data_IF_730923851629
#
_entry.id   IF_730923851629
#
_cell.length_a   1.000
_cell.length_b   1.000
_cell.length_c   1.000
_cell.angle_alpha   90.00
_cell.angle_beta   90.00
_cell.angle_gamma   90.00
#
_symmetry.space_group_name_H-M   'P 1'
#
loop_
_entity.id
_entity.type
_entity.pdbx_description
1 polymer ?
#
# COMPACT_ATOMS: atom_id res chain seq x y z
N UNK A 1 21.68 -10.89 9.90
CA UNK A 1 20.49 -10.12 9.52
C UNK A 1 20.40 -10.77 7.78
N UNK A 2 19.35 -11.29 7.64
CA UNK A 2 19.28 -11.66 5.88
C UNK A 2 18.66 -10.66 5.13
N UNK A 3 19.51 -9.40 4.71
CA UNK A 3 18.62 -8.29 4.21
C UNK A 3 17.69 -8.60 2.88
N UNK A 4 16.72 -8.19 2.94
CA UNK A 4 15.83 -8.14 1.92
C UNK A 4 15.54 -6.89 1.28
N UNK A 5 15.80 -6.07 0.33
CA UNK A 5 15.67 -5.34 -0.53
C UNK A 5 14.55 -5.10 -1.28
N UNK A 6 13.57 -4.05 -1.14
CA UNK A 6 12.77 -3.61 -2.25
C UNK A 6 12.75 -2.51 -2.73
N UNK A 7 12.59 -1.89 -4.37
CA UNK A 7 12.97 -1.46 -5.00
C UNK A 7 11.55 -1.10 -5.95
N UNK A 8 11.18 0.40 -6.31
CA UNK A 8 10.48 0.40 -7.39
C UNK A 8 11.30 0.50 -8.82
N UNK A 9 11.01 0.05 -9.76
CA UNK A 9 11.46 -0.15 -10.83
C UNK A 9 10.33 0.74 -12.19
N UNK A 10 10.97 1.75 -12.19
CA UNK A 10 9.89 2.16 -13.36
C UNK A 10 9.84 2.20 -14.69
N UNK A 11 10.57 1.29 -15.17
CA UNK A 11 11.24 0.66 -16.39
C UNK A 11 9.84 -0.53 -16.86
N UNK A 12 9.61 -0.73 -15.56
CA UNK A 12 8.49 -2.04 -15.92
C UNK A 12 7.61 -2.31 -14.92
N UNK A 13 7.15 -1.29 -14.67
CA UNK A 13 6.12 -0.28 -13.22
C UNK A 13 5.91 -1.47 -12.37
N UNK A 14 7.32 -1.81 -11.92
CA UNK A 14 7.46 -3.06 -10.73
C UNK A 14 7.96 -3.27 -9.79
N UNK A 15 7.51 -3.66 -8.55
CA UNK A 15 8.49 -4.29 -6.91
C UNK A 15 9.47 -5.12 -7.46
N UNK A 16 10.87 -4.83 -7.43
CA UNK A 16 11.70 -5.64 -7.47
C UNK A 16 12.42 -5.83 -5.67
N UNK A 17 12.14 -7.12 -5.47
CA UNK A 17 12.99 -7.76 -4.40
C UNK A 17 13.60 -9.02 -4.41
N UNK A 18 14.66 -8.42 -3.61
CA UNK A 18 16.07 -9.19 -3.70
C UNK A 18 15.86 -9.39 -2.51
N UNK A 19 16.69 -10.77 -2.21
CA UNK A 19 16.86 -11.51 -1.21
C UNK A 19 18.20 -11.92 -1.45
N UNK A 20 18.62 -11.99 -0.33
CA UNK A 20 20.14 -11.99 -0.16
C UNK A 20 20.80 -13.46 -0.79
N UNK A 21 20.59 -14.30 -1.17
CA UNK A 21 20.68 -15.23 -1.82
C UNK A 21 20.88 -15.20 -3.22
N UNK A 22 20.62 -13.92 -3.77
CA UNK A 22 20.02 -13.74 -5.45
C UNK A 22 18.96 -14.19 -5.96
N UNK A 23 18.12 -14.30 -5.00
CA UNK A 23 16.41 -14.46 -5.50
C UNK A 23 15.97 -13.32 -5.54
N UNK A 24 15.12 -13.19 -7.27
CA UNK A 24 14.73 -11.84 -7.18
C UNK A 24 12.97 -12.09 -7.32
N UNK A 25 11.84 -11.82 -6.36
CA UNK A 25 10.83 -12.14 -6.80
C UNK A 25 10.36 -10.34 -7.63
N UNK A 26 9.44 -10.51 -8.53
CA UNK A 26 9.10 -9.10 -9.15
C UNK A 26 7.81 -9.64 -9.34
N UNK A 27 7.00 -8.06 -8.46
CA UNK A 27 5.77 -8.00 -8.46
C UNK A 27 5.11 -6.73 -9.78
N UNK A 28 4.88 -7.27 -10.99
CA UNK A 28 4.32 -6.36 -11.55
C UNK A 28 3.16 -5.63 -10.82
N UNK A 29 3.15 -4.12 -11.14
CA UNK A 29 1.94 -3.72 -10.36
C UNK A 29 0.68 -3.60 -11.03
N UNK A 30 0.83 -3.49 -12.47
CA UNK A 30 -0.45 -3.42 -13.51
C UNK A 30 -1.30 -4.99 -13.17
N UNK A 31 -0.76 -5.73 -12.91
CA UNK A 31 -1.13 -7.03 -12.87
C UNK A 31 -1.44 -7.54 -11.62
N UNK A 32 -0.82 -6.50 -10.12
CA UNK A 32 -1.14 -6.74 -9.08
C UNK A 32 -2.49 -5.89 -8.59
N UNK A 33 -2.70 -4.47 -9.13
CA UNK A 33 -3.51 -3.58 -9.08
C UNK A 33 -4.84 -4.17 -10.20
N UNK A 34 -4.75 -5.22 -11.35
CA UNK A 34 -5.97 -5.81 -11.93
C UNK A 34 -6.74 -6.26 -10.97
N UNK A 35 -8.10 -5.35 -11.08
CA UNK A 35 -9.43 -5.16 -10.76
C UNK A 35 -9.80 -4.67 -9.16
N UNK A 36 -8.45 -4.26 -8.38
CA UNK A 36 -8.50 -3.32 -7.90
C UNK A 36 -9.52 -1.96 -7.95
N UNK A 37 -10.21 -1.77 -7.31
CA UNK A 37 -11.56 -0.18 -7.41
C UNK A 37 -11.04 1.19 -6.43
N UNK A 38 -10.23 1.98 -7.44
CA UNK A 38 -9.26 2.93 -6.87
C UNK A 38 -10.37 4.22 -6.99
N UNK A 39 -10.20 4.68 -6.19
CA UNK A 39 -10.51 6.61 -7.08
C UNK A 39 -9.01 7.19 -6.84
N UNK A 40 -9.08 8.59 -8.21
CA UNK A 40 -7.96 9.20 -8.11
C UNK A 40 -7.26 9.45 -6.66
N UNK A 41 -7.97 9.64 -5.52
CA UNK A 41 -6.85 9.79 -4.23
C UNK A 41 -6.07 8.13 -4.54
N UNK A 42 -6.94 7.48 -3.78
CA UNK A 42 -6.23 6.03 -3.39
C UNK A 42 -5.26 5.57 -4.69
N UNK A 43 -5.37 6.22 -6.07
CA UNK A 43 -4.64 5.32 -6.81
C UNK A 43 -2.80 6.09 -6.32
N UNK A 44 -3.29 7.28 -6.18
CA UNK A 44 -2.04 8.29 -5.54
C UNK A 44 -1.00 7.51 -5.17
N UNK A 45 -2.24 6.97 -3.74
CA UNK A 45 -1.15 7.02 -2.42
C UNK A 45 -0.61 5.47 -2.77
N UNK A 46 -1.42 4.57 -3.83
CA UNK A 46 -0.84 3.91 -3.84
C UNK A 46 0.31 3.61 -4.73
N UNK A 47 0.62 4.79 -5.78
CA UNK A 47 1.37 4.65 -6.44
C UNK A 47 2.45 5.56 -5.29
N UNK A 48 2.46 6.54 -4.80
CA UNK A 48 3.59 6.76 -3.46
C UNK A 48 3.87 5.53 -2.58
N UNK A 49 3.05 4.49 -2.10
CA UNK A 49 3.33 3.80 -1.57
C UNK A 49 4.60 2.63 -2.25
N UNK A 50 4.39 2.41 -3.50
CA UNK A 50 5.19 1.66 -3.92
C UNK A 50 6.57 2.35 -4.44
N UNK A 51 6.88 3.35 -4.48
CA UNK A 51 8.25 4.56 -4.87
C UNK A 51 8.83 4.89 -3.37
N UNK A 52 7.50 4.98 -1.98
CA UNK A 52 8.25 5.46 -1.01
C UNK A 52 8.55 4.02 0.02
N UNK A 53 7.74 3.61 -0.11
CA UNK A 53 7.74 2.15 0.83
C UNK A 53 7.45 0.69 0.04
N UNK A 54 8.32 0.25 -1.09
CA UNK A 54 8.32 -0.53 -2.02
C UNK A 54 7.93 -2.10 -1.22
N UNK A 55 8.36 -2.09 -0.08
CA UNK A 55 8.43 -3.64 0.67
C UNK A 55 6.60 -3.47 1.12
N UNK A 56 5.95 -2.55 1.68
CA UNK A 56 5.01 -2.35 2.23
C UNK A 56 3.89 -2.90 0.99
N UNK A 57 4.22 -2.25 -0.33
CA UNK A 57 3.26 -2.23 -1.53
C UNK A 57 3.36 -4.01 -1.61
N UNK A 58 4.78 -4.51 -1.95
CA UNK A 58 4.72 -5.84 -2.37
C UNK A 58 4.38 -6.36 -0.73
N UNK A 59 4.29 -6.27 0.27
CA UNK A 59 2.78 -7.05 1.44
C UNK A 59 1.48 -7.27 0.85
N UNK A 60 1.39 -6.38 1.07
CA UNK A 60 -0.33 -5.88 0.08
C UNK A 60 -0.71 -6.69 -1.00
N UNK A 61 0.14 -6.36 -1.95
CA UNK A 61 0.24 -7.24 -3.47
C UNK A 61 0.01 -8.84 -3.12
N UNK A 62 1.07 -9.26 -2.31
CA UNK A 62 1.43 -10.55 -2.26
C UNK A 62 0.23 -11.31 -0.47
N UNK A 63 -0.45 -10.50 -0.08
CA UNK A 63 -1.45 -10.78 1.13
C UNK A 63 -2.81 -10.61 0.54
N UNK A 64 -2.80 -10.05 -0.63
CA UNK A 64 -4.29 -9.65 -1.24
C UNK A 64 -5.43 -8.85 -0.27
N UNK A 65 -4.01 -7.69 0.31
CA UNK A 65 -5.07 -6.97 1.34
C UNK A 65 -4.76 -5.59 0.29
N UNK A 66 -4.51 -5.74 -1.01
CA UNK A 66 -4.42 -4.30 -1.39
C UNK A 66 -5.79 -3.29 -1.60
N UNK A 67 -7.05 -4.09 -1.63
CA UNK A 67 -8.31 -3.55 -1.70
C UNK A 67 -8.72 -2.71 -0.81
N UNK A 68 -9.26 -3.74 0.33
CA UNK A 68 -8.97 -3.24 1.43
C UNK A 68 -7.91 -2.10 2.13
N UNK A 69 -6.78 -1.67 1.53
CA UNK A 69 -5.94 -0.76 1.95
C UNK A 69 -6.58 0.50 1.30
N UNK A 70 -6.86 0.19 0.11
CA UNK A 70 -7.73 1.60 -1.02
C UNK A 70 -8.94 1.86 -0.64
N UNK A 71 -9.84 1.05 0.06
CA UNK A 71 -10.67 1.22 1.08
C UNK A 71 -11.08 2.02 1.80
N UNK A 72 -10.26 1.88 2.76
CA UNK A 72 -9.45 2.62 4.06
C UNK A 72 -8.88 4.04 3.44
N UNK A 73 -7.72 4.24 2.43
CA UNK A 73 -7.65 5.48 1.95
C UNK A 73 -8.75 6.52 1.83
N UNK A 74 -9.90 5.83 1.04
CA UNK A 74 -10.67 6.27 0.49
C UNK A 74 -11.80 6.81 1.51
N UNK A 75 -12.27 5.86 3.01
CA UNK A 75 -12.01 6.41 3.59
C UNK A 75 -12.37 7.13 4.25
N UNK A 76 -10.69 7.45 4.54
CA UNK A 76 -10.29 8.82 4.78
C UNK A 76 -10.06 9.81 4.70
N UNK A 77 -10.61 10.07 2.91
CA UNK A 77 -10.35 10.82 1.98
C UNK A 77 -11.99 11.85 2.54
N UNK A 78 -13.02 10.90 2.97
CA UNK A 78 -14.19 11.18 3.25
C UNK A 78 -14.03 12.59 3.94
N UNK A 79 -13.80 11.68 5.27
CA UNK A 79 -13.33 12.19 6.56
C UNK A 79 -12.35 14.16 6.20
N UNK A 80 -11.44 13.79 5.71
CA UNK A 80 -10.41 14.75 5.29
C UNK A 80 -11.35 16.12 4.68
N UNK A 81 -12.27 15.84 3.78
CA UNK A 81 -13.38 16.56 2.90
C UNK A 81 -14.28 17.06 3.72
N UNK A 82 -14.59 16.52 4.63
CA UNK A 82 -15.53 16.96 5.67
C UNK A 82 -15.01 17.70 7.21
N UNK A 83 -13.75 17.84 6.83
CA UNK A 83 -13.02 18.83 7.86
C UNK A 83 -12.76 18.37 9.31
N UNK A 84 -13.11 16.64 9.47
CA UNK A 84 -13.24 16.07 10.40
C UNK A 84 -11.68 15.66 10.88
N UNK A 85 -10.61 15.71 9.93
CA UNK A 85 -9.17 15.30 10.37
C UNK A 85 -8.72 16.74 9.26
N UNK A 86 -7.08 16.67 9.71
CA UNK A 86 -6.75 17.73 9.31
C UNK A 86 -5.60 17.03 8.00
N UNK A 87 -5.74 17.48 6.77
CA UNK A 87 -5.26 17.29 5.03
C UNK A 87 -3.74 17.00 5.08
N UNK A 88 -2.95 17.79 6.31
CA UNK A 88 -1.54 17.46 6.31
C UNK A 88 -0.59 17.19 7.52
N UNK A 89 -1.61 16.04 8.20
CA UNK A 89 -0.78 15.73 9.14
C UNK A 89 -0.63 14.00 8.98
N UNK A 90 -0.82 13.33 7.73
CA UNK A 90 -0.87 11.64 7.83
C UNK A 90 0.12 10.92 7.55
N UNK A 91 0.80 11.96 6.82
CA UNK A 91 2.40 10.94 6.12
C UNK A 91 2.78 9.91 6.92
N UNK A 92 2.55 9.64 8.04
CA UNK A 92 2.93 8.47 9.08
C UNK A 92 2.16 8.01 9.70
N UNK A 93 0.83 7.83 9.13
CA UNK A 93 -0.16 7.19 9.81
C UNK A 93 -1.46 6.19 9.21
N UNK A 94 -1.09 5.51 7.99
CA UNK A 94 -1.63 3.97 7.34
C UNK A 94 -1.39 3.24 8.64
N UNK A 95 0.22 3.40 9.03
CA UNK A 95 0.03 1.86 9.64
C UNK A 95 -0.50 1.40 11.03
N UNK A 96 -1.37 2.87 11.61
CA UNK A 96 -1.94 2.59 13.07
C UNK A 96 -3.70 2.48 12.67
N UNK A 97 -4.16 3.01 11.95
CA UNK A 97 -5.30 3.55 11.75
C UNK A 97 -5.95 1.91 10.95
N UNK A 98 -5.12 1.38 9.42
CA UNK A 98 -5.65 -0.09 9.72
C UNK A 98 -5.28 -1.49 10.50
N UNK A 99 -4.61 -0.98 11.37
CA UNK A 99 -4.47 -2.17 12.27
C UNK A 99 -5.41 -1.97 13.06
N UNK A 100 -6.28 -0.85 13.58
CA UNK A 100 -7.34 -0.75 14.25
C UNK A 100 -8.73 -1.19 13.89
N UNK A 101 -8.88 -1.07 11.92
CA UNK A 101 -10.00 -1.56 11.79
C UNK A 101 -9.82 -2.74 11.80
N UNK A 102 -8.91 -3.58 11.13
CA UNK A 102 -8.66 -5.06 10.99
C UNK A 102 -8.99 -5.87 12.25
N UNK A 103 -8.22 -4.81 12.94
CA UNK A 103 -8.93 -5.66 14.62
C UNK A 103 -10.23 -6.11 14.98
N UNK A 104 -10.57 -4.83 14.75
CA UNK A 104 -12.35 -4.95 14.93
C UNK A 104 -12.77 -5.62 14.02
N UNK A 105 -12.47 -5.89 12.89
CA UNK A 105 -13.03 -6.76 12.11
C UNK A 105 -13.21 -8.10 12.51
N UNK A 106 -11.88 -8.72 13.05
CA UNK A 106 -11.39 -9.68 13.69
C UNK A 106 -11.53 -10.09 15.46
N UNK A 107 -12.71 -8.83 16.14
CA UNK A 107 -13.07 -8.74 17.22
C UNK A 107 -14.48 -9.05 17.15
N UNK A 108 -15.22 -8.62 16.03
CA UNK A 108 -16.83 -8.89 15.85
C UNK A 108 -17.25 -10.03 15.08
#
# INVERSE_FOLDING_TARGET
>A
MKLIHARYNPMHNSIDINHYDGYILRIDCNQAESGIQTTPNSQRCLNSLAIDNPLEYARLALDGEMQAWVDAEDSLEVYTNFGILPKHGLLFLPHLLVISSILNNLLS
#
